data_IF_497010849278
#
_entry.id   IF_497010849278
#
_cell.length_a   1.000
_cell.length_b   1.000
_cell.length_c   1.000
_cell.angle_alpha   90.00
_cell.angle_beta   90.00
_cell.angle_gamma   90.00
#
_symmetry.space_group_name_H-M   'P 1'
#
loop_
_entity.id
_entity.type
_entity.pdbx_description
1 polymer ?
#
# COMPACT_ATOMS: atom_id res chain seq x y z
N UNK A 1 5.18 -4.19 -27.10
CA UNK A 1 4.36 -3.53 -26.89
C UNK A 1 4.83 -3.40 -25.20
N UNK A 2 5.07 -2.17 -24.78
CA UNK A 2 5.49 -1.65 -23.41
C UNK A 2 4.08 -1.89 -22.81
N UNK A 3 4.06 -2.30 -21.76
CA UNK A 3 2.62 -2.67 -20.92
C UNK A 3 2.88 -0.65 -20.63
N UNK A 4 1.79 -0.43 -20.47
CA UNK A 4 1.49 1.02 -20.01
C UNK A 4 2.54 1.84 -19.01
N UNK A 5 3.35 2.56 -18.88
CA UNK A 5 4.33 3.37 -18.18
C UNK A 5 3.04 4.05 -17.51
N UNK A 6 2.76 3.30 -16.09
CA UNK A 6 2.13 3.48 -14.98
C UNK A 6 3.46 4.96 -13.79
N UNK A 7 2.81 5.81 -13.91
CA UNK A 7 3.75 7.01 -13.42
C UNK A 7 3.03 6.82 -11.76
N UNK A 8 3.94 6.32 -10.60
CA UNK A 8 3.54 6.26 -9.56
C UNK A 8 3.61 7.69 -9.25
N UNK A 9 2.68 8.28 -9.13
CA UNK A 9 2.70 9.71 -8.17
C UNK A 9 2.65 9.62 -7.06
N UNK A 10 3.69 9.83 -6.12
CA UNK A 10 4.12 10.26 -4.42
C UNK A 10 3.15 11.34 -4.56
N UNK A 11 2.34 11.55 -3.85
CA UNK A 11 1.36 12.66 -3.40
C UNK A 11 1.39 12.94 -2.07
N UNK A 12 2.07 12.10 -1.37
CA UNK A 12 2.02 12.51 0.49
C UNK A 12 2.87 13.90 0.65
N UNK A 13 3.39 14.29 -0.63
CA UNK A 13 4.13 16.27 -0.71
C UNK A 13 2.86 16.61 -0.82
N UNK A 14 2.69 17.13 0.92
CA UNK A 14 1.92 18.53 1.02
C UNK A 14 3.04 19.72 0.68
N UNK A 15 4.10 19.56 0.31
CA UNK A 15 4.82 20.95 0.13
C UNK A 15 4.91 20.99 -1.79
N UNK A 16 4.28 22.54 -2.06
CA UNK A 16 4.25 22.65 -3.22
C UNK A 16 5.73 23.01 -3.75
N UNK A 17 6.84 23.30 -3.49
CA UNK A 17 8.01 22.95 -4.04
C UNK A 17 8.57 21.65 -4.66
N UNK A 18 7.59 20.54 -3.90
CA UNK A 18 8.01 19.17 -4.42
C UNK A 18 7.33 18.82 -5.59
N UNK A 19 5.74 19.10 -5.51
CA UNK A 19 4.58 18.62 -6.42
C UNK A 19 5.43 19.70 -7.77
N UNK A 20 5.72 21.05 -8.08
CA UNK A 20 6.04 21.71 -9.11
C UNK A 20 7.19 21.20 -9.70
N UNK A 21 7.68 19.77 -9.09
CA UNK A 21 9.20 18.93 -9.80
C UNK A 21 8.48 17.69 -10.14
N UNK A 22 7.62 17.33 -9.68
CA UNK A 22 6.93 16.12 -10.04
C UNK A 22 6.31 15.92 -11.78
N UNK A 23 6.34 15.03 -12.34
CA UNK A 23 6.02 15.17 -13.95
C UNK A 23 4.49 15.66 -14.18
N UNK A 24 4.11 16.03 -15.31
CA UNK A 24 3.10 17.22 -15.76
C UNK A 24 1.67 15.93 -15.22
N UNK A 25 1.69 14.90 -15.27
CA UNK A 25 0.76 14.08 -14.95
C UNK A 25 0.25 13.86 -13.53
N UNK A 26 1.27 14.11 -12.70
CA UNK A 26 1.47 14.00 -10.74
C UNK A 26 1.32 15.67 -10.67
N UNK A 27 1.50 16.36 -11.64
CA UNK A 27 1.07 17.86 -10.73
C UNK A 27 -0.82 18.14 -10.83
N UNK A 28 -1.16 17.73 -11.90
CA UNK A 28 -2.57 17.64 -12.29
C UNK A 28 -3.43 16.71 -12.30
N UNK A 29 -3.57 16.02 -11.13
CA UNK A 29 -4.58 14.91 -10.39
C UNK A 29 -5.50 15.69 -10.17
N UNK A 30 -6.98 15.45 -10.59
CA UNK A 30 -8.11 15.84 -9.79
C UNK A 30 -8.06 15.80 -8.73
N UNK A 31 -8.95 16.62 -7.73
CA UNK A 31 -9.44 16.40 -6.31
C UNK A 31 -9.76 15.29 -5.68
N UNK A 32 -10.66 14.13 -6.84
CA UNK A 32 -11.24 12.97 -6.08
C UNK A 32 -10.09 12.41 -6.25
N UNK A 33 -9.29 12.16 -7.37
CA UNK A 33 -7.96 10.79 -7.39
C UNK A 33 -6.84 11.06 -6.45
N UNK A 34 -6.80 12.53 -5.74
CA UNK A 34 -5.92 12.98 -4.95
C UNK A 34 -6.38 12.58 -3.65
N UNK A 35 -7.23 12.65 -3.14
CA UNK A 35 -8.50 12.57 -1.94
C UNK A 35 -8.14 10.64 -1.83
N UNK A 36 -8.37 9.82 -3.06
CA UNK A 36 -8.04 8.89 -2.99
C UNK A 36 -6.76 7.94 -2.85
N UNK A 37 -5.64 8.62 -3.20
CA UNK A 37 -3.99 8.48 -3.15
C UNK A 37 -3.76 8.27 -1.86
N UNK A 38 -4.16 9.87 -1.01
CA UNK A 38 -4.21 10.40 0.25
C UNK A 38 -4.98 9.02 1.08
N UNK A 39 -5.73 8.67 0.94
CA UNK A 39 -6.72 7.36 1.44
C UNK A 39 -5.82 6.38 1.34
N UNK A 40 -5.53 6.09 -0.12
CA UNK A 40 -4.61 5.01 -0.07
C UNK A 40 -3.27 4.36 0.98
N UNK A 41 -2.30 5.88 0.96
CA UNK A 41 -1.10 6.21 1.81
C UNK A 41 -1.41 5.60 3.21
N UNK A 42 -2.41 6.32 3.72
CA UNK A 42 -3.04 5.99 4.99
C UNK A 42 -3.30 4.67 5.27
N UNK A 43 -4.17 4.02 4.29
CA UNK A 43 -4.28 2.48 4.51
C UNK A 43 -2.75 1.59 4.43
N UNK A 44 -2.11 2.36 3.44
CA UNK A 44 -0.80 1.44 3.56
C UNK A 44 -0.08 1.13 5.04
N UNK A 45 0.05 2.64 5.41
CA UNK A 45 0.70 3.19 6.97
C UNK A 45 -0.18 2.28 7.89
N UNK A 46 -0.97 2.19 8.16
CA UNK A 46 -1.85 1.49 8.90
C UNK A 46 -1.65 -0.48 8.28
N UNK A 47 -1.43 -0.97 7.10
CA UNK A 47 -1.33 -2.17 7.15
C UNK A 47 0.19 -2.55 7.57
N UNK A 48 1.14 -1.54 7.30
CA UNK A 48 2.77 -1.80 7.36
C UNK A 48 3.13 -1.39 9.24
N UNK A 49 2.43 -0.94 9.91
CA UNK A 49 2.36 -0.53 11.34
C UNK A 49 1.84 -2.06 11.64
N UNK A 50 1.05 -2.62 11.41
CA UNK A 50 0.13 -3.57 11.92
C UNK A 50 1.12 -5.12 11.77
N UNK A 51 1.51 -5.19 10.63
CA UNK A 51 2.27 -6.00 10.16
C UNK A 51 3.66 -6.54 10.79
N UNK A 52 4.17 -4.85 11.20
CA UNK A 52 5.73 -5.02 12.10
C UNK A 52 5.18 -4.97 13.60
N UNK A 53 4.25 -4.57 13.75
CA UNK A 53 3.54 -5.20 15.47
C UNK A 53 3.25 -6.80 15.37
N UNK A 54 2.77 -7.12 14.60
CA UNK A 54 2.43 -8.89 14.65
C UNK A 54 4.10 -9.48 14.48
N UNK A 55 5.00 -8.92 13.51
CA UNK A 55 6.49 -9.02 13.66
C UNK A 55 7.61 -9.10 15.00
N UNK A 56 7.16 -7.93 15.50
CA UNK A 56 7.80 -7.74 17.10
C UNK A 56 7.32 -8.78 18.54
N UNK A 57 5.23 -9.27 17.81
CA UNK A 57 5.24 -9.52 19.07
C UNK A 57 5.97 -11.44 18.54
N UNK A 58 6.24 -11.69 17.66
CA UNK A 58 6.83 -12.80 17.07
C UNK A 58 7.95 -12.87 17.87
N UNK A 59 8.95 -11.75 18.61
CA UNK A 59 10.39 -12.13 19.15
C UNK A 59 9.93 -12.56 20.69
N UNK A 60 10.97 -13.86 20.57
CA UNK A 60 10.88 -13.96 21.93
C UNK A 60 11.55 -12.72 23.34
N UNK A 61 11.08 -12.63 24.21
CA UNK A 61 11.03 -11.93 25.31
C UNK A 61 12.62 -11.43 25.60
N UNK A 62 13.46 -10.20 25.21
CA UNK A 62 14.74 -10.18 25.76
C UNK A 62 15.64 -10.26 24.59
N UNK A 63 15.29 -10.58 23.67
CA UNK A 63 15.68 -10.41 21.99
C UNK A 63 15.64 -9.11 21.58
N UNK A 64 16.36 -8.21 21.61
CA UNK A 64 16.56 -7.07 20.54
C UNK A 64 17.17 -7.11 19.23
N UNK A 65 16.25 -8.10 17.93
CA UNK A 65 16.09 -8.75 17.19
C UNK A 65 15.20 -8.11 16.19
N UNK A 66 15.55 -7.46 15.55
CA UNK A 66 14.80 -7.63 13.81
C UNK A 66 13.84 -8.71 13.79
N UNK A 67 12.57 -9.28 13.62
CA UNK A 67 12.13 -9.96 13.16
C UNK A 67 11.49 -9.49 12.16
N UNK A 68 11.63 -10.95 10.63
CA UNK A 68 10.64 -10.41 9.64
C UNK A 68 10.09 -11.69 9.77
N UNK A 69 8.70 -12.16 9.56
CA UNK A 69 8.31 -13.57 9.47
C UNK A 69 8.22 -13.73 7.87
N UNK A 70 9.05 -13.97 6.78
CA UNK A 70 9.20 -14.09 5.54
C UNK A 70 7.84 -15.09 5.13
N UNK A 71 7.66 -16.35 5.68
CA UNK A 71 6.97 -17.13 5.43
C UNK A 71 4.67 -16.41 5.17
N UNK A 72 4.73 -16.03 6.50
CA UNK A 72 3.82 -14.81 6.82
C UNK A 72 3.18 -13.81 5.99
N UNK A 73 4.78 -13.37 5.64
CA UNK A 73 4.39 -11.73 4.45
C UNK A 73 4.37 -12.77 3.10
N UNK A 74 4.97 -13.58 2.56
CA UNK A 74 4.74 -14.33 1.56
C UNK A 74 3.37 -15.01 1.38
N UNK A 75 2.23 -15.31 2.62
CA UNK A 75 1.05 -15.97 2.91
C UNK A 75 0.30 -14.64 2.33
N UNK A 76 0.47 -13.43 3.41
CA UNK A 76 -0.24 -12.33 3.00
C UNK A 76 -0.02 -11.46 1.96
N UNK A 77 0.72 -12.09 1.25
CA UNK A 77 0.73 -10.97 -0.08
C UNK A 77 0.55 -11.92 -0.96
N UNK A 78 0.40 -13.13 -1.41
CA UNK A 78 -0.60 -13.90 -2.01
C UNK A 78 -1.84 -13.90 -2.06
N UNK A 79 -2.21 -13.80 -0.50
CA UNK A 79 -3.51 -13.94 -0.22
C UNK A 79 -4.74 -12.35 -0.52
N UNK A 80 -3.39 -11.18 -0.72
CA UNK A 80 -3.69 -10.31 -1.16
C UNK A 80 -3.94 -10.08 -2.40
N UNK A 81 -3.66 -11.05 -3.35
CA UNK A 81 -4.03 -10.77 -4.95
C UNK A 81 -3.82 -9.36 -5.63
N UNK A 82 -2.72 -8.19 -4.81
CA UNK A 82 -2.88 -7.24 -5.71
C UNK A 82 -2.70 -6.61 -7.19
N UNK A 83 -1.54 -7.77 -7.36
CA UNK A 83 -1.55 -8.44 -8.87
C UNK A 83 -3.32 -7.88 -9.79
N UNK A 84 -3.94 -8.88 -9.28
CA UNK A 84 -5.55 -8.50 -9.85
C UNK A 84 -6.22 -6.81 -9.46
N UNK A 85 -5.14 -5.96 -8.66
CA UNK A 85 -5.83 -4.86 -9.29
C UNK A 85 -5.36 -3.71 -10.16
N UNK A 86 -4.58 -4.27 -11.22
CA UNK A 86 -3.78 -3.92 -12.62
C UNK A 86 -4.23 -4.38 -13.62
N UNK A 87 -5.43 -4.07 -14.48
CA UNK A 87 -6.14 -4.18 -15.14
C UNK A 87 -5.68 -2.69 -16.67
N UNK A 88 -5.62 -3.21 -17.61
CA UNK A 88 -5.45 -2.33 -18.74
C UNK A 88 -6.54 -1.73 -19.20
N UNK A 89 -7.55 -1.77 -19.03
CA UNK A 89 -9.03 -0.82 -18.69
C UNK A 89 -9.47 -0.38 -17.34
N UNK A 90 -8.64 -0.38 -16.50
CA UNK A 90 -9.18 0.62 -15.36
C UNK A 90 -8.89 1.75 -15.09
N UNK A 91 -9.41 2.79 -14.29
CA UNK A 91 -9.11 3.99 -14.27
C UNK A 91 -8.22 3.70 -13.22
N UNK A 92 -7.56 5.38 -12.63
CA UNK A 92 -6.40 5.22 -11.40
C UNK A 92 -7.34 5.04 -10.00
N UNK A 93 -8.71 5.45 -10.14
CA UNK A 93 -9.69 5.50 -9.01
C UNK A 93 -10.09 3.93 -8.78
N UNK A 94 -10.63 3.21 -9.67
CA UNK A 94 -10.75 1.78 -9.68
C UNK A 94 -9.47 1.12 -9.37
N UNK A 95 -8.46 0.99 -9.90
CA UNK A 95 -6.92 0.62 -9.22
C UNK A 95 -6.64 1.22 -7.80
N UNK A 96 -6.69 2.25 -7.41
CA UNK A 96 -6.69 2.88 -5.64
C UNK A 96 -7.68 2.32 -4.67
N UNK A 97 -8.84 2.11 -4.93
CA UNK A 97 -10.12 1.60 -4.46
C UNK A 97 -9.77 -0.12 -4.44
N UNK A 98 -9.04 -0.67 -5.69
CA UNK A 98 -8.58 -2.42 -5.65
C UNK A 98 -8.08 -2.56 -4.17
N UNK A 99 -6.82 -1.73 -4.76
CA UNK A 99 -5.10 -1.85 -3.45
C UNK A 99 -5.58 -1.86 -2.18
N UNK A 100 -6.48 -0.91 -1.94
CA UNK A 100 -7.40 -0.74 -0.59
C UNK A 100 -7.82 -1.87 0.30
N UNK A 101 -8.91 -2.34 -0.76
CA UNK A 101 -10.16 -2.91 -0.37
C UNK A 101 -9.13 -4.73 -0.35
N UNK A 102 -8.06 -4.98 -1.24
CA UNK A 102 -7.37 -5.84 -1.02
C UNK A 102 -6.47 -5.96 0.44
N UNK A 103 -6.24 -4.52 0.75
CA UNK A 103 -5.17 -4.11 1.73
C UNK A 103 -6.24 -4.15 3.25
N UNK A 104 -7.91 -4.25 3.22
CA UNK A 104 -8.38 -4.54 4.48
C UNK A 104 -8.20 -6.19 4.53
N UNK A 105 -8.62 -7.21 3.06
CA UNK A 105 -8.36 -8.08 4.04
C UNK A 105 -6.89 -8.85 4.04
N UNK A 106 -6.43 -8.09 3.70
CA UNK A 106 -4.30 -8.29 4.40
C UNK A 106 -4.50 -7.90 5.66
N UNK A 107 -5.13 -6.54 6.20
CA UNK A 107 -5.27 -6.41 7.84
C UNK A 107 -5.88 -7.47 8.49
N UNK A 108 -6.98 -8.08 7.67
CA UNK A 108 -7.75 -9.35 8.92
C UNK A 108 -7.22 -10.67 8.83
N UNK A 109 -6.57 -11.01 7.75
CA UNK A 109 -5.27 -12.13 8.37
C UNK A 109 -4.00 -11.28 9.29
N UNK A 110 -3.82 -10.39 9.36
CA UNK A 110 -2.73 -9.90 10.57
C UNK A 110 -3.73 -10.21 11.58
N UNK A 111 -5.00 -10.10 12.30
CA UNK A 111 -5.64 -9.99 13.02
C UNK A 111 -5.78 -11.73 13.70
N UNK A 112 -6.07 -12.56 12.39
CA UNK A 112 -6.01 -13.44 12.99
C UNK A 112 -5.19 -14.86 13.39
N UNK A 113 -4.05 -13.73 12.71
CA UNK A 113 -2.72 -14.46 12.92
C UNK A 113 -2.35 -13.69 14.46
N UNK A 114 -2.24 -12.99 14.76
CA UNK A 114 -2.63 -12.57 16.47
C UNK A 114 -3.60 -12.90 17.40
N UNK A 115 -4.18 -13.62 17.24
CA UNK A 115 -5.32 -13.95 17.81
C UNK A 115 -4.88 -15.02 18.97
#
# INVERSE_FOLDING_TARGET
PSLGSFVECDLDLEDPKIISRLPEQCQNVDDVTKALMVEESASFKRFHQKLLDYEASQVPAGEDAVHMDMDFRNQLYAAGDLHECLSLDDTINQYLRCVMDKRVKMLDLIDQASS
#
